data_IF_678463044398
#
_entry.id   IF_678463044398
#
_cell.length_a   1.000
_cell.length_b   1.000
_cell.length_c   1.000
_cell.angle_alpha   90.00
_cell.angle_beta   90.00
_cell.angle_gamma   90.00
#
_symmetry.space_group_name_H-M   'P 1'
#
loop_
_entity.id
_entity.type
_entity.pdbx_description
1 polymer ?
#
# COMPACT_ATOMS: atom_id res chain seq x y z
N UNK A 1 -28.98 2.03 7.31
CA UNK A 1 -28.94 0.95 8.59
C UNK A 1 -28.68 -0.73 7.67
N UNK A 2 -29.46 -0.74 7.14
CA UNK A 2 -29.47 -2.22 6.04
C UNK A 2 -28.12 -2.35 5.16
N UNK A 3 -27.70 -1.40 4.77
CA UNK A 3 -26.82 -1.25 3.52
C UNK A 3 -25.14 -1.38 3.84
N UNK A 4 -24.96 -0.98 5.46
CA UNK A 4 -24.11 -0.93 6.62
C UNK A 4 -23.70 -2.33 7.18
N UNK A 5 -25.01 -2.36 7.46
CA UNK A 5 -24.77 -4.54 8.03
C UNK A 5 -24.50 -5.41 7.00
N UNK A 6 -25.34 -5.12 5.91
CA UNK A 6 -24.89 -5.81 4.43
C UNK A 6 -23.30 -5.95 4.73
N UNK A 7 -22.64 -4.67 4.68
CA UNK A 7 -21.17 -4.50 4.85
C UNK A 7 -20.18 -5.44 5.58
N UNK A 8 -21.16 -5.20 6.51
CA UNK A 8 -20.67 -5.90 8.10
C UNK A 8 -20.21 -7.55 8.00
N UNK A 9 -21.49 -8.14 7.08
CA UNK A 9 -21.57 -9.74 6.88
C UNK A 9 -20.58 -9.77 5.71
N UNK A 10 -20.69 -8.80 4.94
CA UNK A 10 -19.80 -9.05 3.74
C UNK A 10 -18.33 -9.36 3.87
N UNK A 11 -18.20 -8.35 4.48
CA UNK A 11 -16.51 -8.07 5.22
C UNK A 11 -16.13 -9.46 6.43
N UNK A 12 -17.34 -9.80 6.93
CA UNK A 12 -16.50 -10.89 8.20
C UNK A 12 -16.52 -12.28 7.34
N UNK A 13 -17.65 -12.25 6.13
CA UNK A 13 -17.40 -13.68 5.25
C UNK A 13 -16.26 -13.56 4.71
N UNK A 14 -15.82 -11.93 3.79
CA UNK A 14 -14.44 -12.24 3.16
C UNK A 14 -12.91 -12.24 4.28
N UNK A 15 -13.25 -12.07 5.33
CA UNK A 15 -12.28 -12.09 5.87
C UNK A 15 -12.10 -13.69 6.29
N UNK A 16 -12.66 -14.70 6.53
CA UNK A 16 -12.90 -15.92 6.96
C UNK A 16 -12.27 -16.96 5.45
N UNK A 17 -12.89 -16.21 4.63
CA UNK A 17 -12.32 -17.40 3.48
C UNK A 17 -10.93 -16.34 2.81
N UNK A 18 -10.17 -15.74 3.40
CA UNK A 18 -9.14 -15.47 3.31
C UNK A 18 -7.73 -16.13 4.10
N UNK A 19 -8.85 -16.33 5.61
CA UNK A 19 -8.17 -17.23 6.65
C UNK A 19 -7.86 -18.43 6.07
N UNK A 20 -8.58 -19.11 5.25
CA UNK A 20 -8.93 -20.65 5.05
C UNK A 20 -7.59 -20.74 4.31
N UNK A 21 -7.86 -19.27 2.88
CA UNK A 21 -6.44 -19.30 1.87
C UNK A 21 -5.33 -19.43 2.87
N UNK A 22 -4.75 -18.55 3.36
CA UNK A 22 -3.87 -18.29 4.05
C UNK A 22 -3.25 -19.89 4.71
N UNK A 23 -3.97 -20.91 4.96
CA UNK A 23 -4.19 -22.12 5.71
C UNK A 23 -3.85 -22.94 4.48
N UNK A 24 -4.33 -22.69 3.62
CA UNK A 24 -4.22 -23.58 2.40
C UNK A 24 -3.26 -23.56 1.98
N UNK A 25 -2.70 -22.34 1.85
CA UNK A 25 -1.35 -21.92 1.32
C UNK A 25 -0.60 -22.47 2.40
N UNK A 26 -0.24 -22.20 3.56
CA UNK A 26 0.61 -22.66 4.49
C UNK A 26 0.56 -24.41 4.46
N UNK A 27 -0.45 -25.29 4.34
CA UNK A 27 -0.61 -26.69 4.02
C UNK A 27 0.54 -27.10 2.74
N UNK A 28 0.59 -25.78 1.84
CA UNK A 28 1.79 -26.77 0.97
C UNK A 28 2.82 -26.01 1.10
N UNK A 29 2.96 -25.21 2.36
CA UNK A 29 4.34 -24.79 2.56
C UNK A 29 4.88 -23.57 1.42
N UNK A 30 3.48 -22.91 1.75
CA UNK A 30 3.46 -21.45 0.80
C UNK A 30 3.26 -20.49 1.79
N UNK A 31 4.58 -19.34 2.03
CA UNK A 31 3.85 -18.19 3.02
C UNK A 31 3.29 -16.85 2.45
N UNK A 32 2.34 -16.42 2.59
CA UNK A 32 1.21 -15.46 2.10
C UNK A 32 1.04 -14.55 3.06
N UNK A 33 0.95 -13.17 2.69
CA UNK A 33 0.46 -12.05 3.16
C UNK A 33 -0.70 -11.31 2.47
N UNK A 34 -1.33 -11.00 3.43
CA UNK A 34 -2.49 -10.00 2.73
C UNK A 34 -1.98 -8.47 3.19
N UNK A 35 -1.96 -7.97 1.92
CA UNK A 35 -0.90 -6.49 1.93
C UNK A 35 -2.06 -5.17 1.92
N UNK A 36 -3.85 -5.69 0.99
CA UNK A 36 -4.71 -4.30 1.22
C UNK A 36 -5.57 -5.23 1.35
N UNK A 37 -7.21 -4.08 1.71
CA UNK A 37 -8.14 -4.92 2.21
C UNK A 37 -7.93 -5.10 3.60
N UNK A 38 -8.85 -6.26 4.15
CA UNK A 38 -8.67 -6.72 5.19
C UNK A 38 -7.67 -6.89 6.25
N UNK A 39 -6.32 -7.15 5.02
CA UNK A 39 -4.85 -6.78 6.15
C UNK A 39 -4.94 -5.25 6.40
N UNK A 40 -5.49 -4.18 5.95
CA UNK A 40 -4.95 -2.85 6.71
C UNK A 40 -6.14 -2.44 7.70
N UNK A 41 -7.62 -3.30 7.87
CA UNK A 41 -8.58 -2.72 8.61
C UNK A 41 -8.01 -2.76 9.63
N UNK A 42 -7.46 -3.25 10.82
CA UNK A 42 -6.17 -3.32 11.98
C UNK A 42 -6.04 -1.85 12.07
N UNK A 43 -5.66 -1.06 11.36
CA UNK A 43 -5.18 0.22 11.35
C UNK A 43 -6.70 1.15 11.71
N UNK A 44 -7.36 1.12 11.03
CA UNK A 44 -8.60 1.88 11.42
C UNK A 44 -9.17 1.89 12.92
N UNK A 45 -9.75 2.94 12.99
CA UNK A 45 -10.62 2.92 14.38
C UNK A 45 -11.68 1.67 14.52
N UNK A 46 -12.08 1.84 15.38
CA UNK A 46 -12.56 0.33 16.01
C UNK A 46 -14.36 0.32 15.01
N UNK A 47 -14.84 1.39 15.23
CA UNK A 47 -16.38 1.66 14.98
C UNK A 47 -16.08 1.58 13.37
N UNK A 48 -15.16 2.07 12.46
CA UNK A 48 -14.97 1.94 11.17
C UNK A 48 -14.03 0.74 10.62
N UNK A 49 -13.63 -0.24 11.05
CA UNK A 49 -12.88 -1.19 11.06
C UNK A 49 -14.10 -2.25 10.45
N UNK A 50 -15.40 -2.64 10.32
CA UNK A 50 -16.38 -3.08 10.14
C UNK A 50 -17.18 -2.70 8.79
N UNK A 51 -16.52 -1.15 8.66
CA UNK A 51 -17.23 -0.72 7.38
C UNK A 51 -16.95 -0.67 6.44
N UNK A 52 -15.28 -1.36 6.18
CA UNK A 52 -13.99 -0.68 5.32
C UNK A 52 -14.40 -1.61 4.09
N UNK A 53 -15.31 -1.16 3.13
CA UNK A 53 -15.51 -1.84 2.16
C UNK A 53 -14.00 -2.23 1.34
N UNK A 54 -14.18 -3.41 0.85
CA UNK A 54 -12.99 -4.00 0.14
C UNK A 54 -13.11 -4.61 -1.28
N UNK A 55 -13.17 -3.94 -1.88
CA UNK A 55 -13.35 -4.24 -3.66
C UNK A 55 -12.60 -5.26 -3.95
N UNK A 56 -11.18 -5.24 -3.87
CA UNK A 56 -10.17 -6.38 -4.24
C UNK A 56 -9.33 -6.21 -3.55
N UNK A 57 -8.82 -7.39 -2.87
CA UNK A 57 -7.36 -7.75 -2.19
C UNK A 57 -6.32 -7.67 -2.88
N UNK A 58 -4.98 -7.21 -2.06
CA UNK A 58 -3.77 -8.32 -3.12
C UNK A 58 -3.15 -9.12 -1.97
N UNK A 59 -3.32 -10.22 -1.93
CA UNK A 59 -2.05 -11.54 -1.37
C UNK A 59 -0.74 -11.38 -1.80
N UNK A 60 0.19 -11.19 -0.97
CA UNK A 60 1.70 -11.75 -1.38
C UNK A 60 1.65 -13.01 -1.38
N UNK A 61 2.31 -13.84 -1.95
CA UNK A 61 2.88 -15.42 -2.08
C UNK A 61 4.30 -15.58 -2.08
N UNK A 62 4.78 -15.79 -0.94
CA UNK A 62 6.73 -15.66 -1.30
C UNK A 62 6.87 -16.95 -2.13
N UNK A 63 7.69 -16.81 -2.87
CA UNK A 63 9.05 -17.89 -3.44
C UNK A 63 7.80 -18.70 -4.53
N UNK A 64 7.07 -18.57 -4.77
CA UNK A 64 5.80 -19.18 -5.57
C UNK A 64 6.22 -18.40 -7.05
N UNK A 65 6.62 -19.38 -8.07
CA UNK A 65 6.80 -18.38 -9.84
C UNK A 65 5.73 -18.53 -10.38
N UNK A 66 4.56 -19.83 -10.16
CA UNK A 66 3.77 -19.57 -11.25
C UNK A 66 2.36 -19.52 -10.72
N UNK A 67 1.63 -18.49 -11.84
CA UNK A 67 0.06 -17.88 -11.58
C UNK A 67 -0.53 -18.98 -11.64
N UNK A 68 -0.75 -19.24 -9.75
CA UNK A 68 -2.35 -20.22 -9.67
C UNK A 68 -3.03 -19.48 -9.62
N UNK A 69 -4.38 -19.72 -10.64
CA UNK A 69 -5.56 -18.97 -10.13
C UNK A 69 -6.11 -19.74 -9.22
N UNK A 70 -5.90 -19.33 -7.69
CA UNK A 70 -6.56 -19.92 -6.68
C UNK A 70 -7.67 -19.59 -6.68
N UNK A 71 -8.50 -19.81 -6.43
CA UNK A 71 -10.18 -20.26 -6.83
C UNK A 71 -10.77 -18.55 -6.84
N UNK A 72 -11.06 -18.31 -7.85
CA UNK A 72 -11.22 -16.65 -7.67
C UNK A 72 -12.72 -16.57 -7.31
N UNK A 73 -12.75 -16.18 -5.97
CA UNK A 73 -14.48 -16.29 -5.62
C UNK A 73 -14.97 -15.38 -6.23
N UNK A 74 -16.53 -15.94 -6.75
CA UNK A 74 -17.17 -14.68 -8.11
C UNK A 74 -17.20 -12.99 -6.86
N UNK A 75 -17.56 -13.39 -5.51
CA UNK A 75 -17.53 -12.00 -5.24
C UNK A 75 -16.52 -11.15 -3.98
N UNK A 76 -15.10 -12.26 -4.56
CA UNK A 76 -14.35 -11.89 -3.63
C UNK A 76 -13.04 -11.49 -5.22
N UNK A 77 -12.48 -10.27 -5.30
CA UNK A 77 -11.32 -10.32 -6.35
C UNK A 77 -9.92 -10.16 -5.56
N UNK A 78 -9.33 -11.08 -5.63
CA UNK A 78 -7.82 -11.57 -4.94
C UNK A 78 -6.90 -11.47 -5.63
N UNK A 79 -6.08 -10.48 -5.94
CA UNK A 79 -5.11 -10.71 -6.93
C UNK A 79 -3.61 -11.34 -6.25
N UNK A 80 -3.42 -12.29 -6.49
CA UNK A 80 -2.08 -12.41 -6.13
C UNK A 80 -0.67 -12.40 -6.94
N UNK A 81 0.39 -11.19 -5.73
CA UNK A 81 1.24 -11.28 -6.49
C UNK A 81 2.53 -11.81 -5.86
N UNK A 82 2.87 -12.57 -6.84
CA UNK A 82 4.19 -13.35 -6.28
C UNK A 82 5.65 -12.46 -6.45
N UNK A 83 5.42 -11.13 -7.28
CA UNK A 83 6.51 -10.33 -7.23
C UNK A 83 5.89 -8.78 -6.65
N UNK A 84 6.60 -7.48 -6.46
CA UNK A 84 5.85 -6.94 -6.39
C UNK A 84 6.85 -5.91 -6.63
N UNK A 85 6.17 -4.63 -7.68
CA UNK A 85 7.10 -3.58 -8.61
C UNK A 85 6.54 -2.29 -7.77
N UNK A 86 7.59 -1.43 -8.20
CA UNK A 86 7.75 -0.03 -7.79
C UNK A 86 7.30 0.66 -8.95
N UNK A 87 6.86 0.84 -10.05
CA UNK A 87 6.46 1.03 -11.35
C UNK A 87 7.49 0.41 -12.26
N UNK A 88 7.37 0.97 -13.64
CA UNK A 88 8.18 0.30 -14.69
C UNK A 88 9.74 0.27 -14.77
N UNK A 89 10.50 0.85 -13.73
CA UNK A 89 12.20 0.55 -13.91
C UNK A 89 12.21 -0.68 -13.44
N UNK A 90 13.32 -1.30 -13.96
CA UNK A 90 13.70 -2.88 -13.77
C UNK A 90 14.59 -2.42 -12.71
N UNK A 91 15.58 -1.35 -12.70
CA UNK A 91 16.49 -0.90 -11.77
C UNK A 91 15.66 -1.19 -10.54
N UNK A 92 15.16 -0.33 -10.06
CA UNK A 92 14.16 0.06 -9.30
C UNK A 92 13.00 -0.98 -8.28
N UNK A 93 12.88 -2.36 -9.29
CA UNK A 93 12.11 -3.13 -9.05
C UNK A 93 13.12 -4.40 -8.34
N UNK A 94 14.25 -3.98 -8.99
CA UNK A 94 15.48 -5.16 -8.85
C UNK A 94 16.16 -4.76 -6.63
N UNK A 95 15.76 -3.27 -6.76
CA UNK A 95 16.46 -2.58 -5.21
C UNK A 95 15.38 -2.92 -4.71
N UNK A 96 13.83 -2.63 -4.90
CA UNK A 96 12.47 -3.55 -4.10
C UNK A 96 12.74 -4.91 -3.91
N UNK A 97 12.62 -5.72 -4.48
CA UNK A 97 13.15 -6.98 -4.64
C UNK A 97 14.00 -7.13 -3.24
N UNK A 98 15.43 -6.62 -3.91
CA UNK A 98 16.19 -7.02 -2.76
C UNK A 98 15.98 -6.52 -1.23
N UNK A 99 15.11 -5.26 -1.22
CA UNK A 99 14.98 -5.18 0.26
C UNK A 99 13.90 -5.75 0.82
N UNK A 100 13.08 -6.06 0.03
CA UNK A 100 11.98 -7.26 0.29
C UNK A 100 12.76 -8.58 0.77
N UNK A 101 13.29 -9.13 0.56
CA UNK A 101 14.52 -10.51 0.70
C UNK A 101 14.93 -10.01 2.22
N UNK A 102 15.51 -8.76 1.84
CA UNK A 102 16.48 -8.35 3.11
C UNK A 102 15.10 -8.51 4.69
N UNK A 103 14.00 -7.75 4.46
CA UNK A 103 13.72 -7.72 5.17
C UNK A 103 11.93 -8.82 5.33
N UNK A 104 12.43 -10.08 4.87
CA UNK A 104 11.64 -10.72 4.86
C UNK A 104 10.01 -11.41 5.36
N UNK A 105 10.76 -11.42 6.88
CA UNK A 105 10.55 -11.86 8.13
C UNK A 105 9.45 -10.62 8.67
N UNK A 106 9.42 -9.09 8.14
CA UNK A 106 8.55 -7.98 8.22
C UNK A 106 7.25 -8.66 7.98
N UNK A 107 7.41 -9.67 5.91
CA UNK A 107 6.26 -10.13 5.73
C UNK A 107 4.88 -10.82 6.26
N UNK A 108 5.50 -10.94 7.00
CA UNK A 108 4.66 -12.13 7.96
C UNK A 108 4.18 -12.42 9.48
N UNK A 109 3.70 -11.26 9.53
CA UNK A 109 3.33 -11.02 10.94
C UNK A 109 1.95 -11.26 11.39
N UNK A 110 1.43 -12.13 12.21
CA UNK A 110 -0.13 -12.88 12.83
C UNK A 110 -0.71 -11.23 13.30
N UNK A 111 -1.78 -10.78 12.24
CA UNK A 111 -2.89 -9.68 13.44
C UNK A 111 -4.04 -10.55 13.35
N UNK A 112 -4.26 -10.92 14.49
CA UNK A 112 -5.53 -11.71 14.78
C UNK A 112 -5.38 -13.17 13.88
N UNK A 113 -5.92 -13.68 12.96
CA UNK A 113 -6.11 -14.98 12.34
C UNK A 113 -5.14 -14.74 10.81
N UNK A 114 -5.33 -13.32 10.24
CA UNK A 114 -4.44 -13.33 9.07
C UNK A 114 -3.06 -12.91 9.36
N UNK A 115 -2.45 -13.36 8.21
CA UNK A 115 -0.92 -13.21 8.22
C UNK A 115 -1.13 -11.93 7.15
N UNK A 116 -0.72 -10.46 7.70
CA UNK A 116 -0.25 -9.37 7.01
C UNK A 116 1.27 -8.75 7.40
N UNK A 117 1.68 -8.12 6.68
CA UNK A 117 2.98 -7.01 6.96
C UNK A 117 2.90 -6.58 8.13
N UNK A 118 4.12 -6.31 8.71
CA UNK A 118 4.35 -5.38 9.98
C UNK A 118 4.17 -3.85 9.80
N UNK A 119 3.80 -2.84 10.38
CA UNK A 119 3.23 -2.02 10.69
C UNK A 119 4.42 -1.08 9.60
N UNK A 120 5.73 -0.77 9.58
CA UNK A 120 6.92 -0.07 9.14
C UNK A 120 6.95 -0.60 7.79
N UNK A 121 7.04 -1.59 7.67
CA UNK A 121 6.71 -2.47 6.19
C UNK A 121 4.96 -2.23 5.10
N UNK A 122 4.21 -2.40 5.86
CA UNK A 122 2.85 -1.82 5.39
C UNK A 122 3.26 -0.27 4.89
N UNK A 123 3.74 0.42 5.27
CA UNK A 123 4.10 1.91 5.26
C UNK A 123 4.59 2.07 3.81
N UNK A 124 5.78 1.53 3.39
CA UNK A 124 6.32 0.96 2.09
C UNK A 124 5.58 0.51 1.29
N UNK A 125 5.04 -0.20 1.19
CA UNK A 125 4.43 -1.20 0.58
C UNK A 125 3.02 0.05 0.19
N UNK A 126 2.23 0.59 0.89
CA UNK A 126 1.17 1.65 0.52
C UNK A 126 1.57 2.17 0.05
N UNK A 127 2.91 3.31 -0.06
CA UNK A 127 3.35 4.01 -1.05
C UNK A 127 3.67 3.84 -2.71
N UNK A 128 4.48 2.16 -2.70
CA UNK A 128 4.68 1.79 -3.49
C UNK A 128 3.31 1.33 -4.39
N UNK A 129 2.36 1.20 -3.93
CA UNK A 129 1.23 0.88 -4.48
C UNK A 129 0.17 1.68 -4.47
N UNK A 130 0.24 3.08 -4.09
CA UNK A 130 -0.17 4.21 -4.67
C UNK A 130 0.34 4.75 -5.83
N UNK A 131 1.36 4.68 -5.57
CA UNK A 131 2.44 5.29 -6.61
C UNK A 131 2.49 4.17 -8.35
N UNK A 132 2.04 2.80 -8.21
CA UNK A 132 1.65 2.24 -9.20
C UNK A 132 0.04 2.77 -9.52
N UNK A 133 -0.61 3.23 -8.74
CA UNK A 133 -2.43 3.28 -9.34
C UNK A 133 -2.55 5.13 -9.81
N UNK A 134 -1.41 6.08 -9.09
CA UNK A 134 -1.03 7.16 -9.88
C UNK A 134 -0.65 6.94 -10.98
N UNK A 135 0.58 6.55 -11.78
CA UNK A 135 1.18 5.69 -13.03
C UNK A 135 0.08 5.18 -13.73
N UNK A 136 -0.75 4.36 -13.18
CA UNK A 136 -1.96 4.05 -13.70
C UNK A 136 -3.74 4.84 -14.20
N UNK A 137 -3.27 5.91 -13.33
CA UNK A 137 -4.39 7.10 -13.55
C UNK A 137 -5.77 6.31 -12.50
N UNK A 138 -5.21 5.53 -11.87
CA UNK A 138 -6.24 4.81 -10.72
C UNK A 138 -6.20 5.29 -9.61
N UNK A 139 -5.71 6.42 -9.38
CA UNK A 139 -5.36 6.65 -7.69
C UNK A 139 -6.88 7.46 -6.93
N UNK A 140 -7.52 6.83 -6.05
CA UNK A 140 -8.66 7.56 -5.46
C UNK A 140 -8.52 7.82 -4.43
N UNK A 141 -9.14 8.76 -3.69
CA UNK A 141 -9.06 9.09 -2.25
C UNK A 141 -9.36 8.09 -1.21
N UNK A 142 -9.88 6.81 -1.60
CA UNK A 142 -10.12 5.61 -1.04
C UNK A 142 -8.69 4.82 -0.72
N UNK A 143 -7.71 4.85 -1.61
CA UNK A 143 -6.55 4.60 -1.35
C UNK A 143 -5.68 5.34 -0.56
N UNK A 144 -5.50 6.70 -1.02
CA UNK A 144 -5.19 7.96 0.62
C UNK A 144 -5.56 7.71 1.67
N UNK A 145 -6.98 7.29 1.67
CA UNK A 145 -7.54 6.95 3.38
C UNK A 145 -7.31 6.13 3.71
N UNK A 146 -6.66 4.83 2.85
CA UNK A 146 -6.25 3.54 3.86
C UNK A 146 -4.58 3.65 4.21
N UNK A 147 -3.95 4.97 3.67
CA UNK A 147 -2.61 5.48 3.99
C UNK A 147 -2.69 6.51 5.35
N UNK A 148 -3.80 7.10 5.24
CA UNK A 148 -3.93 7.83 6.48
C UNK A 148 -4.04 7.05 7.61
N UNK A 149 -4.99 6.32 7.46
CA UNK A 149 -5.35 5.34 9.08
C UNK A 149 -4.13 4.59 9.24
N UNK A 150 -3.31 3.85 8.11
CA UNK A 150 -1.79 3.16 8.19
C UNK A 150 -0.70 4.04 9.23
N UNK A 151 -0.38 5.84 8.30
CA UNK A 151 0.40 6.68 9.58
C UNK A 151 -0.30 6.79 10.80
N UNK A 152 -1.91 7.76 10.74
CA UNK A 152 -2.56 7.35 11.66
C UNK A 152 -2.02 7.05 13.24
N UNK A 153 -1.88 5.19 12.89
CA UNK A 153 -2.28 4.49 13.51
C UNK A 153 -0.55 4.52 14.75
N UNK A 154 0.31 5.27 14.26
CA UNK A 154 1.55 5.11 14.99
C UNK A 154 1.42 6.23 16.04
N UNK A 155 1.89 6.32 17.17
CA UNK A 155 1.63 7.33 18.22
C UNK A 155 2.97 8.30 18.08
N UNK A 156 2.73 8.84 16.46
CA UNK A 156 4.03 9.74 16.26
C UNK A 156 5.36 9.44 16.59
N UNK A 157 5.27 8.28 17.34
CA UNK A 157 7.02 7.75 18.01
C UNK A 157 7.71 7.59 16.52
N UNK A 158 8.93 8.29 16.37
CA UNK A 158 9.83 7.90 15.06
C UNK A 158 10.25 6.17 15.13
N UNK A 159 10.21 5.75 16.44
CA UNK A 159 10.38 4.18 16.18
C UNK A 159 10.01 3.41 15.28
N UNK A 160 8.27 3.65 14.73
CA UNK A 160 7.36 3.10 13.90
C UNK A 160 8.10 3.28 12.36
N UNK A 161 9.15 4.79 12.11
CA UNK A 161 9.54 4.42 10.47
C UNK A 161 11.54 3.73 10.89
N UNK A 162 11.25 2.99 11.43
CA UNK A 162 12.96 1.83 11.27
C UNK A 162 12.41 0.96 10.91
N UNK A 163 13.48 0.61 10.12
CA UNK A 163 13.81 -0.83 9.98
C UNK A 163 15.35 -1.18 10.21
N UNK A 164 15.87 -2.62 10.74
CA UNK A 164 16.81 -3.17 11.56
C UNK A 164 18.26 -2.38 10.94
N UNK A 165 18.33 -1.71 9.61
CA UNK A 165 19.11 -1.76 8.81
C UNK A 165 19.00 0.12 8.44
N UNK A 166 17.87 0.14 8.21
CA UNK A 166 17.49 1.38 7.39
C UNK A 166 16.01 2.45 8.29
N UNK A 167 15.94 3.41 7.46
CA UNK A 167 15.02 4.16 7.84
C UNK A 167 13.62 3.97 6.65
N UNK A 168 12.26 4.16 6.81
CA UNK A 168 11.62 4.47 5.54
C UNK A 168 11.64 5.29 5.08
N UNK A 169 12.48 6.71 5.27
CA UNK A 169 12.87 7.58 4.42
C UNK A 169 13.91 7.13 3.66
N UNK A 170 15.01 6.63 4.13
CA UNK A 170 16.00 5.56 3.51
C UNK A 170 15.34 4.87 2.10
N UNK A 171 14.59 3.87 2.52
CA UNK A 171 14.02 3.26 1.90
C UNK A 171 12.95 3.81 0.63
N UNK A 172 12.39 4.99 0.69
CA UNK A 172 12.09 5.83 -0.04
C UNK A 172 12.61 6.50 -1.07
N UNK A 173 13.96 6.88 -0.41
CA UNK A 173 15.01 7.06 -1.16
C UNK A 173 15.39 6.29 -2.30
N UNK A 174 16.25 5.07 -1.97
CA UNK A 174 16.55 4.30 -2.47
C UNK A 174 15.50 3.23 -3.68
N UNK A 175 14.44 4.06 -3.48
CA UNK A 175 13.08 3.35 -4.34
C UNK A 175 13.31 4.69 -5.53
N UNK A 176 13.49 5.62 -5.36
CA UNK A 176 13.49 6.65 -5.99
C UNK A 176 12.16 7.55 -5.94
N UNK A 177 11.12 7.29 -5.17
CA UNK A 177 9.73 7.27 -4.59
C UNK A 177 9.66 9.01 -3.70
N UNK A 178 10.77 9.20 -3.29
CA UNK A 178 11.17 10.71 -2.43
C UNK A 178 9.74 11.77 -3.03
N UNK A 179 10.11 12.17 -4.15
CA UNK A 179 9.46 13.33 -4.51
C UNK A 179 7.67 12.92 -4.64
N UNK A 180 7.11 11.80 -5.09
CA UNK A 180 6.53 10.68 -4.49
C UNK A 180 5.39 10.36 -3.64
N UNK A 181 6.26 10.41 -2.30
CA UNK A 181 5.81 10.33 -1.00
C UNK A 181 5.91 11.71 -0.75
N UNK A 182 6.78 12.53 -0.72
CA UNK A 182 6.82 13.90 -0.77
C UNK A 182 5.42 14.63 -0.27
N UNK A 183 4.51 14.49 -1.95
CA UNK A 183 3.84 15.22 -2.53
C UNK A 183 2.25 14.33 -1.80
N UNK A 184 2.33 13.10 -1.51
CA UNK A 184 1.23 12.19 -1.06
C UNK A 184 1.25 12.64 0.86
N UNK A 185 2.10 13.36 1.45
CA UNK A 185 2.25 13.58 2.63
C UNK A 185 2.28 15.29 2.74
N UNK A 186 1.81 15.68 1.63
CA UNK A 186 0.94 16.83 1.72
C UNK A 186 -0.09 17.00 1.59
N UNK A 187 -0.14 15.87 0.91
CA UNK A 187 -2.48 15.57 0.81
C UNK A 187 -2.09 15.12 2.24
N UNK A 188 -2.02 14.10 2.70
CA UNK A 188 -1.86 14.05 3.80
C UNK A 188 -2.62 14.87 5.36
N UNK A 189 -1.01 15.96 5.26
CA UNK A 189 -1.67 17.70 5.71
C UNK A 189 -2.61 18.02 5.65
N UNK A 190 -2.39 18.70 4.46
CA UNK A 190 -3.57 19.52 4.04
C UNK A 190 -4.80 19.17 3.61
N UNK A 191 -4.98 17.86 3.28
CA UNK A 191 -6.48 17.17 2.86
C UNK A 191 -7.11 16.56 4.10
N UNK A 192 -6.39 15.20 4.74
CA UNK A 192 -6.65 14.71 5.57
C UNK A 192 -6.60 15.34 7.10
N UNK A 193 -6.00 16.22 7.06
CA UNK A 193 -5.67 17.22 8.28
C UNK A 193 -4.60 16.34 9.69
N UNK A 194 -3.44 15.69 9.01
CA UNK A 194 -2.72 14.82 9.54
C UNK A 194 -1.44 15.69 10.20
N UNK A 195 -1.01 15.27 11.33
CA UNK A 195 -0.19 15.91 11.87
C UNK A 195 1.70 15.52 11.33
N UNK A 196 2.38 16.13 10.98
CA UNK A 196 3.41 15.77 10.63
C UNK A 196 4.23 14.84 11.20
N UNK A 197 4.25 14.79 12.54
CA UNK A 197 4.93 14.02 13.05
C UNK A 197 4.76 12.48 13.05
N UNK A 198 3.44 12.20 12.02
CA UNK A 198 3.09 10.91 11.62
C UNK A 198 3.80 10.56 10.14
N UNK A 199 4.45 11.82 10.04
CA UNK A 199 5.11 11.52 8.16
C UNK A 199 6.60 11.09 8.91
N UNK A 200 6.55 9.69 7.65
CA UNK A 200 8.02 9.96 7.56
C UNK A 200 8.99 10.18 6.70
N UNK A 201 8.06 11.35 5.90
CA UNK A 201 9.18 12.05 4.74
C UNK A 201 8.35 13.75 4.90
N UNK A 202 9.37 14.37 4.86
CA UNK A 202 9.02 15.89 4.71
C UNK A 202 7.49 16.07 3.85
N UNK A 203 6.54 17.16 3.39
CA UNK A 203 5.63 17.29 2.39
C UNK A 203 5.89 17.94 1.90
N UNK A 204 5.93 18.22 0.63
CA UNK A 204 5.89 19.30 -0.97
C UNK A 204 4.98 19.48 -1.21
N UNK A 205 3.94 20.93 -1.25
CA UNK A 205 2.79 21.17 -1.84
C UNK A 205 3.33 21.34 -3.08
N UNK A 206 4.01 21.67 -3.93
CA UNK A 206 3.97 21.87 -5.54
C UNK A 206 3.50 20.27 -5.97
N UNK A 207 3.92 19.08 -5.21
CA UNK A 207 3.71 17.30 -5.86
C UNK A 207 2.79 17.19 -5.37
N UNK A 208 1.58 17.89 -4.29
CA UNK A 208 1.20 17.14 -3.72
C UNK A 208 -0.23 17.93 -4.66
N UNK A 209 -0.16 19.50 -4.82
CA UNK A 209 -0.95 20.31 -6.10
C UNK A 209 -1.04 19.14 -7.48
N UNK A 210 0.03 19.02 -7.68
CA UNK A 210 0.22 17.89 -9.06
C UNK A 210 -0.73 16.83 -8.73
N UNK A 211 -0.28 16.18 -8.17
CA UNK A 211 -1.64 14.80 -7.39
C UNK A 211 -2.56 15.23 -7.65
N UNK A 212 -3.02 16.10 -6.91
CA UNK A 212 -4.37 16.24 -6.55
C UNK A 212 -5.06 16.35 -7.72
N UNK A 213 -4.43 17.14 -8.87
CA UNK A 213 -4.53 17.58 -10.43
C UNK A 213 -4.97 16.56 -11.01
N UNK A 214 -4.03 16.05 -11.21
CA UNK A 214 -3.90 14.21 -11.88
C UNK A 214 -5.67 13.31 -11.11
N UNK A 215 -5.57 13.54 -9.88
CA UNK A 215 -7.14 12.79 -9.34
C UNK A 215 -8.35 13.43 -9.87
N UNK A 216 -8.05 14.77 -9.52
CA UNK A 216 -9.20 15.57 -9.81
C UNK A 216 -9.49 15.43 -11.90
N UNK A 217 -8.73 15.11 -12.46
CA UNK A 217 -8.92 15.01 -13.97
C UNK A 217 -8.37 16.19 -14.42
N UNK A 218 -7.63 17.51 -14.39
CA UNK A 218 -7.89 18.31 -15.02
C UNK A 218 -7.38 18.61 -15.90
N UNK A 219 -7.60 17.66 -17.09
CA UNK A 219 -7.21 17.38 -18.10
C UNK A 219 -5.24 16.88 -18.65
N UNK A 220 -4.93 17.05 -19.99
CA UNK A 220 -3.42 17.37 -20.26
C UNK A 220 -2.94 18.66 -20.54
N UNK A 221 -1.90 18.59 -19.29
CA UNK A 221 -0.75 19.90 -20.06
C UNK A 221 0.34 19.84 -20.34
N UNK A 222 0.87 20.54 -21.38
CA UNK A 222 2.31 19.64 -21.57
C UNK A 222 3.35 19.97 -20.65
N UNK A 223 2.68 21.14 -19.66
CA UNK A 223 3.59 20.87 -18.46
C UNK A 223 3.08 19.96 -17.51
N UNK A 224 2.44 18.79 -17.18
CA UNK A 224 2.03 17.70 -17.04
C UNK A 224 2.40 16.83 -17.12
N UNK A 225 2.68 16.68 -17.93
CA UNK A 225 3.38 15.38 -19.60
C UNK A 225 4.67 15.55 -19.02
N UNK A 226 5.10 16.46 -19.27
CA UNK A 226 6.88 16.73 -18.92
C UNK A 226 7.10 16.50 -17.57
N UNK A 227 6.70 16.82 -16.51
CA UNK A 227 6.89 16.71 -15.30
C UNK A 227 6.45 15.04 -14.51
N UNK A 228 5.32 14.60 -15.33
CA UNK A 228 4.99 13.17 -15.09
C UNK A 228 6.13 12.47 -15.57
N UNK A 229 6.86 12.66 -16.97
CA UNK A 229 7.76 12.41 -17.87
C UNK A 229 9.07 12.04 -16.93
N UNK A 230 9.32 13.82 -17.03
CA UNK A 230 10.71 14.05 -16.27
C UNK A 230 11.09 12.71 -15.17
N UNK A 231 9.63 13.29 -13.80
CA UNK A 231 10.39 13.00 -12.56
C UNK A 231 9.45 11.56 -12.08
N UNK A 232 8.69 11.13 -12.68
CA UNK A 232 8.12 9.84 -12.68
C UNK A 232 8.46 8.86 -13.58
N UNK A 233 9.17 8.71 -14.80
CA UNK A 233 9.34 7.81 -15.64
C UNK A 233 10.92 7.71 -16.24
N UNK A 234 11.57 9.31 -16.07
CA UNK A 234 12.93 9.59 -16.63
C UNK A 234 13.80 9.57 -15.49
N UNK A 235 13.35 10.04 -14.29
CA UNK A 235 14.16 10.69 -13.11
C UNK A 235 14.51 8.84 -12.83
N UNK A 236 15.25 8.32 -13.35
CA UNK A 236 16.07 7.14 -12.91
C UNK A 236 17.10 7.66 -11.50
N UNK A 237 16.83 6.84 -10.66
CA UNK A 237 17.65 6.65 -9.15
C UNK A 237 19.01 6.92 -9.82
N UNK A 238 19.31 8.35 -9.33
CA UNK A 238 20.56 8.69 -9.01
C UNK A 238 21.65 7.80 -8.25
#
# INVERSE_FOLDING_TARGET
MAEAEDIKEQNRGRSRRLVTLQDELHSHHLRSSVVTGPGLVRFYDRELQPLRYTKGVDLYVFGYKNQVDLNQWADINVRIHTELHAGKSSQRNTRLEKWMLQNNDLMFRKAGELTVPSHAMTIVLQIVHLYNFFLEKRLQMRNLMDLFYVLRFGDGSGKLFQFSQTTIDGEIKELGLTRFSQGTMWLMKEIFNLDTNHMPVEPLEEEGQYILSEMMGDGFTFHNWWHKLWYYTCQNLT
#
